data_IF_005552448504
#
_entry.id   IF_005552448504
#
_cell.length_a   1.000
_cell.length_b   1.000
_cell.length_c   1.000
_cell.angle_alpha   90.00
_cell.angle_beta   90.00
_cell.angle_gamma   90.00
#
_symmetry.space_group_name_H-M   'P 1'
#
loop_
_entity.id
_entity.type
_entity.pdbx_description
1 polymer ?
#
# COMPACT_ATOMS: atom_id res chain seq x y z
N UNK A 1 -28.14 22.10 1.01
CA UNK A 1 -26.97 21.45 0.28
C UNK A 1 -25.92 22.51 0.42
N UNK A 2 -24.78 22.06 1.06
CA UNK A 2 -23.38 22.56 0.86
C UNK A 2 -22.43 21.46 1.64
N UNK A 3 -21.50 21.06 0.22
CA UNK A 3 -21.02 19.96 0.86
C UNK A 3 -19.61 19.87 1.62
N UNK A 4 -19.05 18.72 2.33
CA UNK A 4 -18.31 18.53 3.43
C UNK A 4 -16.99 19.20 3.23
N UNK A 5 -16.59 20.27 3.64
CA UNK A 5 -14.96 20.42 3.78
C UNK A 5 -14.20 19.19 3.47
N UNK A 6 -13.65 19.29 2.56
CA UNK A 6 -12.20 18.49 2.03
C UNK A 6 -11.26 18.59 3.28
N UNK A 7 -11.23 18.03 4.82
CA UNK A 7 -10.36 18.14 5.23
C UNK A 7 -8.38 18.23 5.19
N UNK A 8 -8.45 19.77 5.37
CA UNK A 8 -6.62 19.53 5.15
C UNK A 8 -5.87 19.43 6.64
N UNK A 9 -5.79 17.86 6.30
CA UNK A 9 -4.87 17.37 6.85
C UNK A 9 -3.43 18.13 7.03
N UNK A 10 -3.18 18.56 8.79
CA UNK A 10 -2.24 19.77 9.03
C UNK A 10 -1.21 19.84 8.45
N UNK A 11 -0.30 20.98 8.60
CA UNK A 11 0.71 21.23 7.71
C UNK A 11 2.04 20.28 8.59
N UNK A 12 2.04 19.55 9.45
CA UNK A 12 2.90 18.90 10.66
C UNK A 12 3.08 17.88 9.95
N UNK A 13 4.60 17.75 9.61
CA UNK A 13 5.22 15.87 9.30
C UNK A 13 5.23 15.27 10.63
N UNK A 14 4.43 13.93 10.37
CA UNK A 14 4.11 13.14 12.06
C UNK A 14 5.21 13.41 12.90
N UNK A 15 5.61 12.72 13.45
CA UNK A 15 6.63 12.36 14.38
C UNK A 15 7.64 11.70 14.40
N UNK A 16 8.80 11.50 14.02
CA UNK A 16 9.67 10.03 13.38
C UNK A 16 9.69 9.35 14.80
N UNK A 17 9.68 7.78 14.50
CA UNK A 17 9.97 7.58 12.99
C UNK A 17 8.84 7.29 11.99
N UNK A 18 8.67 7.59 11.23
CA UNK A 18 7.51 7.55 10.01
C UNK A 18 6.91 6.13 10.69
N UNK A 19 5.73 5.57 11.08
CA UNK A 19 4.84 4.38 11.23
C UNK A 19 4.61 4.27 10.09
N UNK A 20 4.67 2.60 9.88
CA UNK A 20 4.60 2.23 8.80
C UNK A 20 3.05 1.30 8.66
N UNK A 21 2.36 1.69 8.11
CA UNK A 21 0.42 1.14 8.15
C UNK A 21 0.40 0.97 6.82
N UNK A 22 -1.48 0.45 7.06
CA UNK A 22 -1.72 -0.12 5.64
C UNK A 22 -2.21 1.16 5.34
N UNK A 23 -2.30 2.48 5.35
CA UNK A 23 -2.75 3.53 4.77
C UNK A 23 -1.28 4.28 4.10
N UNK A 24 -0.19 3.95 4.79
CA UNK A 24 1.23 3.95 4.16
C UNK A 24 1.51 3.20 2.69
N UNK A 25 0.97 2.14 3.10
CA UNK A 25 1.23 1.36 2.31
C UNK A 25 0.39 0.64 0.86
N UNK A 26 -0.79 1.72 1.16
CA UNK A 26 -1.58 1.42 0.15
C UNK A 26 -1.53 3.15 -0.44
N UNK A 27 -0.98 4.16 -0.11
CA UNK A 27 -0.95 5.42 -0.63
C UNK A 27 -0.37 5.55 -1.64
N UNK A 28 -0.86 6.08 -2.99
CA UNK A 28 -0.06 6.28 -4.40
C UNK A 28 0.57 7.18 -4.51
N UNK A 29 0.84 8.12 -3.29
CA UNK A 29 1.95 9.10 -2.91
C UNK A 29 3.23 8.70 -2.06
N UNK A 30 3.10 7.44 -2.08
CA UNK A 30 4.11 6.69 -0.79
C UNK A 30 5.08 6.58 -1.48
N UNK A 31 6.23 6.90 -1.71
CA UNK A 31 7.77 6.53 -2.67
C UNK A 31 8.13 5.27 -2.39
N UNK A 32 8.61 4.55 -3.50
CA UNK A 32 9.08 3.25 -3.93
C UNK A 32 9.63 2.57 -3.00
N UNK A 33 11.33 3.53 -2.31
CA UNK A 33 12.03 3.17 -1.36
C UNK A 33 10.89 2.54 -0.23
N UNK A 34 10.25 2.85 0.15
CA UNK A 34 9.10 3.17 1.56
C UNK A 34 7.96 1.35 1.18
N UNK A 35 7.98 1.79 -0.40
CA UNK A 35 7.40 0.54 -0.06
C UNK A 35 7.80 -1.08 -0.22
N UNK A 36 9.09 -0.86 -0.98
CA UNK A 36 10.04 -1.75 -0.92
C UNK A 36 10.50 -2.09 0.36
N UNK A 37 10.96 -1.08 1.22
CA UNK A 37 11.22 -0.89 2.94
C UNK A 37 9.63 -2.29 3.66
N UNK A 38 8.37 -1.78 2.73
CA UNK A 38 7.50 -2.47 3.71
C UNK A 38 7.30 -4.06 3.31
N UNK A 39 7.61 -4.33 2.35
CA UNK A 39 7.76 -5.52 1.34
C UNK A 39 8.80 -6.32 2.12
N UNK A 40 10.04 -6.02 2.39
CA UNK A 40 10.89 -6.70 3.02
C UNK A 40 10.75 -6.91 4.33
N UNK A 41 10.20 -5.83 5.30
CA UNK A 41 10.27 -5.33 7.07
C UNK A 41 9.04 -5.81 7.31
N UNK A 42 7.83 -5.61 6.58
CA UNK A 42 6.37 -5.47 7.33
C UNK A 42 5.74 -6.82 6.77
N UNK A 43 5.72 -8.06 6.61
CA UNK A 43 4.75 -8.82 6.16
C UNK A 43 3.80 -8.92 6.12
N UNK A 44 2.97 -8.06 7.78
CA UNK A 44 1.94 -8.18 7.63
C UNK A 44 0.81 -6.77 6.98
N UNK A 45 2.11 -5.85 6.07
CA UNK A 45 1.40 -4.95 5.35
C UNK A 45 1.39 -4.99 3.95
N UNK A 46 2.00 -6.44 3.25
CA UNK A 46 2.12 -6.74 1.85
C UNK A 46 1.02 -7.00 0.95
N UNK A 47 0.02 -7.35 1.64
CA UNK A 47 -1.37 -7.64 1.56
C UNK A 47 -1.63 -5.81 0.49
N UNK A 48 -1.75 -4.99 1.48
CA UNK A 48 -2.07 -3.30 1.43
C UNK A 48 -1.10 -3.25 -0.17
N UNK A 49 0.07 -3.31 -0.67
CA UNK A 49 0.93 -3.01 -1.60
C UNK A 49 0.54 -3.62 -3.09
N UNK A 50 -0.61 -4.57 -2.82
CA UNK A 50 -1.82 -5.11 -4.01
C UNK A 50 -2.50 -4.27 -4.23
N UNK A 51 -3.00 -3.27 -3.52
CA UNK A 51 -3.88 -2.15 -3.86
C UNK A 51 -2.98 -0.91 -4.00
N UNK A 52 -1.41 -0.76 -3.78
CA UNK A 52 -0.98 0.89 -4.15
C UNK A 52 -0.77 0.96 -5.65
N UNK A 53 -1.46 2.12 -6.34
CA UNK A 53 -1.06 2.31 -8.23
C UNK A 53 0.22 2.65 -7.97
N UNK A 54 0.83 2.75 -6.99
CA UNK A 54 2.09 3.08 -7.47
C UNK A 54 3.50 2.06 -7.51
N UNK A 55 3.00 0.96 -6.93
CA UNK A 55 3.41 -0.34 -7.01
C UNK A 55 4.22 -0.73 -8.04
N UNK A 56 5.19 -0.99 -8.48
CA UNK A 56 5.68 -1.03 -9.90
C UNK A 56 5.70 -2.58 -10.05
N UNK A 57 5.46 -2.99 -11.23
CA UNK A 57 5.51 -4.58 -11.33
C UNK A 57 6.64 -5.54 -10.50
N UNK A 58 7.61 -5.17 -10.43
CA UNK A 58 8.61 -6.08 -10.01
C UNK A 58 8.67 -6.25 -8.77
N UNK A 59 7.89 -4.78 -7.56
CA UNK A 59 7.34 -5.22 -6.30
C UNK A 59 6.67 -5.93 -6.13
N UNK A 60 5.61 -6.10 -7.07
CA UNK A 60 4.37 -7.02 -6.95
C UNK A 60 4.53 -8.16 -7.04
N UNK A 61 5.48 -8.89 -8.14
CA UNK A 61 6.07 -9.96 -8.50
C UNK A 61 7.05 -9.97 -7.30
N UNK A 62 7.83 -9.48 -6.47
CA UNK A 62 8.57 -10.20 -5.20
C UNK A 62 7.53 -10.07 -4.23
N UNK A 63 6.32 -9.67 -4.10
CA UNK A 63 5.53 -9.76 -2.81
C UNK A 63 4.26 -11.14 -3.12
N UNK A 64 4.32 -11.56 -4.51
CA UNK A 64 3.65 -12.95 -4.51
C UNK A 64 4.60 -13.70 -4.20
N UNK A 65 5.95 -13.60 -4.47
CA UNK A 65 6.90 -14.53 -4.16
C UNK A 65 7.05 -14.86 -2.59
N UNK A 66 7.33 -14.01 -2.25
CA UNK A 66 7.71 -13.91 -0.66
C UNK A 66 6.29 -14.01 0.01
N UNK A 67 4.87 -13.75 -0.53
CA UNK A 67 3.80 -14.07 0.31
C UNK A 67 3.70 -13.04 1.82
N UNK A 68 2.67 -13.46 2.35
CA UNK A 68 2.38 -12.73 3.70
C UNK A 68 1.01 -12.94 4.20
N UNK A 69 0.62 -12.65 5.23
CA UNK A 69 -0.62 -12.34 5.47
C UNK A 69 -1.83 -11.81 4.57
N UNK A 70 -2.47 -12.82 4.05
CA UNK A 70 -3.95 -11.81 3.19
C UNK A 70 -3.21 -11.75 1.96
N UNK A 71 -1.96 -12.08 1.53
CA UNK A 71 -1.47 -11.46 -0.11
C UNK A 71 -2.08 -12.95 -1.24
N UNK A 72 -1.64 -13.50 -0.52
CA UNK A 72 -2.56 -14.78 -2.16
C UNK A 72 -4.33 -14.06 -2.56
N UNK A 73 -5.13 -13.87 -1.20
CA UNK A 73 -6.28 -13.67 -1.47
C UNK A 73 -6.69 -12.33 -2.32
N UNK A 74 -5.05 -11.31 -1.96
CA UNK A 74 -5.56 -10.12 -1.94
C UNK A 74 -5.06 -10.10 -3.76
N UNK A 75 -3.96 -10.99 -4.63
CA UNK A 75 -3.76 -10.83 -5.57
C UNK A 75 -5.35 -11.80 -6.27
N UNK A 76 -5.80 -12.43 -5.59
CA UNK A 76 -6.62 -13.13 -6.12
C UNK A 76 -8.32 -12.20 -6.55
N UNK A 77 -8.35 -11.20 -5.96
CA UNK A 77 -9.50 -9.85 -5.98
C UNK A 77 -8.75 -8.81 -7.31
N UNK A 78 -7.76 -8.61 -6.80
CA UNK A 78 -6.77 -7.96 -8.09
C UNK A 78 -7.11 -8.42 -9.37
N UNK A 79 -6.75 -9.63 -10.05
CA UNK A 79 -6.92 -11.11 -10.73
C UNK A 79 -8.61 -10.60 -11.42
N UNK A 80 -8.99 -10.72 -10.34
CA UNK A 80 -10.47 -10.92 -10.84
C UNK A 80 -11.46 -10.15 -11.27
N UNK A 81 -10.62 -9.00 -10.56
CA UNK A 81 -11.13 -7.27 -11.09
C UNK A 81 -10.59 -6.68 -12.48
N UNK A 82 -9.54 -7.76 -12.94
CA UNK A 82 -9.18 -7.49 -14.47
C UNK A 82 -9.74 -8.22 -14.98
N UNK A 83 -10.37 -9.58 -15.24
CA UNK A 83 -11.67 -10.02 -16.01
C UNK A 83 -13.16 -9.39 -16.29
N UNK A 84 -13.38 -8.53 -15.28
CA UNK A 84 -14.49 -7.70 -15.70
C UNK A 84 -14.57 -7.03 -16.79
#
# INVERSE_FOLDING_TARGET
>A
MNAPARRRRGLQPPAPPLRLTPQVASDPLTNEDVLWHIAEHAPELRMWLIANTAATPELLEYVSQVGGPGVARGFEVLFSSLEE
#
